data_IF_863099745067
#
_entry.id   IF_863099745067
#
_cell.length_a   1.000
_cell.length_b   1.000
_cell.length_c   1.000
_cell.angle_alpha   90.00
_cell.angle_beta   90.00
_cell.angle_gamma   90.00
#
_symmetry.space_group_name_H-M   'P 1'
#
loop_
_entity.id
_entity.type
_entity.pdbx_description
1 polymer ?
#
# COMPACT_ATOMS: atom_id res chain seq x y z
N UNK A 1 16.50 19.50 -8.91
CA UNK A 1 16.43 18.13 -8.05
C UNK A 1 15.36 17.81 -8.13
N UNK A 2 13.61 18.36 -7.35
CA UNK A 2 12.56 17.70 -7.23
C UNK A 2 12.30 17.18 -8.46
N UNK A 3 12.34 17.78 -9.89
CA UNK A 3 11.77 17.37 -11.03
C UNK A 3 12.11 16.10 -12.01
N UNK A 4 13.62 15.90 -11.58
CA UNK A 4 14.53 14.56 -12.38
C UNK A 4 13.87 13.87 -11.12
N UNK A 5 13.45 13.59 -9.63
CA UNK A 5 12.84 12.63 -9.10
C UNK A 5 11.41 12.24 -9.38
N UNK A 6 11.09 12.82 -9.65
CA UNK A 6 9.81 13.32 -9.97
C UNK A 6 9.33 12.58 -11.33
N UNK A 7 10.21 12.45 -12.19
CA UNK A 7 10.19 11.63 -13.83
C UNK A 7 10.81 10.53 -13.32
N UNK A 8 11.97 10.46 -12.79
CA UNK A 8 12.33 9.41 -12.40
C UNK A 8 11.42 8.35 -12.16
N UNK A 9 10.41 8.72 -10.65
CA UNK A 9 9.48 8.04 -10.09
C UNK A 9 8.38 7.33 -10.94
N UNK A 10 8.26 8.46 -11.76
CA UNK A 10 7.28 8.10 -12.94
C UNK A 10 7.62 7.41 -14.02
N UNK A 11 8.43 7.05 -14.56
CA UNK A 11 8.82 6.37 -15.35
C UNK A 11 9.20 4.65 -14.98
N UNK A 12 10.19 5.08 -13.59
CA UNK A 12 9.78 3.74 -12.70
C UNK A 12 8.60 2.95 -12.67
N UNK A 13 7.61 3.48 -12.40
CA UNK A 13 6.01 2.78 -12.10
C UNK A 13 5.63 2.56 -13.40
N UNK A 14 6.12 3.18 -14.27
CA UNK A 14 5.45 3.12 -15.71
C UNK A 14 5.96 1.81 -15.97
N UNK A 15 7.34 1.82 -15.75
CA UNK A 15 7.68 0.33 -16.68
C UNK A 15 7.07 -0.94 -15.80
N UNK A 16 7.13 -1.04 -14.33
CA UNK A 16 7.02 -1.66 -13.10
C UNK A 16 5.69 -2.10 -14.05
N UNK A 17 4.43 -0.97 -14.04
CA UNK A 17 3.00 -1.70 -14.32
C UNK A 17 2.91 -2.15 -15.99
N UNK A 18 3.87 -2.06 -16.77
CA UNK A 18 4.12 -2.95 -18.30
C UNK A 18 4.24 -4.05 -17.97
N UNK A 19 6.09 -4.30 -16.85
CA UNK A 19 5.60 -5.46 -16.81
C UNK A 19 5.16 -6.38 -16.40
N UNK A 20 4.05 -5.82 -15.07
CA UNK A 20 3.31 -6.79 -14.48
C UNK A 20 2.24 -7.09 -15.82
N UNK A 21 2.00 -6.33 -16.43
CA UNK A 21 1.06 -6.40 -17.73
C UNK A 21 1.56 -7.18 -18.44
N UNK A 22 2.58 -6.94 -18.83
CA UNK A 22 2.94 -8.33 -19.73
C UNK A 22 3.16 -10.03 -19.17
N UNK A 23 3.30 -9.88 -17.87
CA UNK A 23 3.81 -11.27 -16.89
C UNK A 23 2.22 -11.92 -16.64
N UNK A 24 1.04 -10.70 -16.98
CA UNK A 24 0.01 -11.65 -16.26
C UNK A 24 -0.44 -11.69 -17.57
N UNK A 25 -0.14 -11.02 -19.40
CA UNK A 25 -1.10 -11.58 -20.82
C UNK A 25 0.16 -12.66 -20.92
N UNK A 26 1.25 -12.94 -20.55
CA UNK A 26 1.95 -14.35 -20.71
C UNK A 26 1.64 -15.33 -19.72
N UNK A 27 1.50 -15.11 -18.45
CA UNK A 27 0.83 -16.58 -17.48
C UNK A 27 -0.67 -16.63 -18.07
N UNK A 28 -1.81 -15.83 -18.74
CA UNK A 28 -2.83 -15.73 -19.14
C UNK A 28 -3.02 -17.09 -20.32
N UNK A 29 -1.82 -16.21 -21.08
CA UNK A 29 -1.77 -17.31 -22.45
C UNK A 29 -1.11 -18.62 -22.38
N UNK A 30 0.02 -18.93 -21.21
CA UNK A 30 0.47 -19.92 -21.68
C UNK A 30 -0.19 -21.15 -20.42
N UNK A 31 -0.56 -20.22 -19.36
CA UNK A 31 -1.36 -21.51 -17.92
C UNK A 31 -2.87 -20.84 -17.86
N UNK A 32 -3.71 -20.36 -18.57
CA UNK A 32 -4.93 -20.32 -18.26
C UNK A 32 -5.29 -19.06 -17.20
N UNK A 33 -6.38 -19.20 -17.04
CA UNK A 33 -6.83 -18.49 -15.97
C UNK A 33 -6.74 -18.56 -14.28
N UNK A 34 -6.50 -17.75 -13.39
CA UNK A 34 -5.83 -17.69 -12.37
C UNK A 34 -6.64 -18.49 -11.07
N UNK A 35 -8.14 -19.00 -11.85
CA UNK A 35 -9.34 -19.20 -10.73
C UNK A 35 -9.32 -20.93 -10.56
N UNK A 36 -8.41 -21.62 -9.95
CA UNK A 36 -8.16 -22.76 -9.96
C UNK A 36 -7.64 -23.50 -9.03
N UNK A 37 -8.57 -24.09 -7.73
CA UNK A 37 -7.74 -24.63 -6.85
C UNK A 37 -6.63 -25.39 -6.68
N UNK A 38 -6.13 -25.97 -7.66
CA UNK A 38 -4.90 -26.67 -7.47
C UNK A 38 -3.80 -25.52 -7.89
N UNK A 39 -4.34 -24.34 -7.45
CA UNK A 39 -3.09 -23.33 -7.71
C UNK A 39 -2.98 -22.82 -6.29
N UNK A 40 -4.04 -22.92 -5.43
CA UNK A 40 -4.20 -22.19 -4.06
C UNK A 40 -3.25 -23.18 -2.95
N UNK A 41 -2.01 -23.36 -3.23
CA UNK A 41 -1.48 -24.35 -1.86
C UNK A 41 -1.70 -23.34 -1.03
N UNK A 42 -0.87 -23.93 0.38
CA UNK A 42 -1.04 -23.70 1.56
C UNK A 42 -0.10 -22.22 1.36
N UNK A 43 0.86 -22.32 0.72
CA UNK A 43 2.16 -21.07 0.58
C UNK A 43 1.70 -19.93 -0.40
N UNK A 44 1.08 -20.10 -1.40
CA UNK A 44 0.17 -19.71 -2.04
C UNK A 44 -0.90 -18.49 -1.36
N UNK A 45 -1.46 -19.19 -0.91
CA UNK A 45 -2.69 -18.93 -0.02
C UNK A 45 -2.32 -17.95 1.08
N UNK A 46 -1.32 -18.22 1.93
CA UNK A 46 -0.26 -17.11 2.61
C UNK A 46 -0.07 -15.61 1.82
N UNK A 47 0.86 -15.94 0.66
CA UNK A 47 0.99 -14.95 -0.09
C UNK A 47 -0.39 -13.99 -0.81
N UNK A 48 -1.37 -14.52 -1.20
CA UNK A 48 -2.43 -13.75 -0.51
C UNK A 48 -2.91 -13.12 0.13
N UNK A 49 -2.86 -13.55 0.95
CA UNK A 49 -2.92 -13.03 2.55
C UNK A 49 -2.32 -11.74 2.18
N UNK A 50 -0.75 -12.27 2.72
CA UNK A 50 0.26 -10.76 2.58
C UNK A 50 0.06 -9.85 1.66
N UNK A 51 -0.17 -10.39 0.29
CA UNK A 51 -0.71 -9.14 -1.08
C UNK A 51 -1.66 -8.33 -0.44
N UNK A 52 -2.63 -8.80 0.07
CA UNK A 52 -3.93 -8.53 0.06
C UNK A 52 -4.05 -7.16 1.48
N UNK A 53 -3.25 -7.70 2.23
CA UNK A 53 -3.00 -6.65 3.82
C UNK A 53 -2.29 -5.19 3.10
N UNK A 54 -1.16 -5.84 2.23
CA UNK A 54 -0.20 -4.72 1.78
C UNK A 54 -1.54 -4.06 0.63
N UNK A 55 -2.60 -4.59 -0.12
CA UNK A 55 -3.55 -3.66 -0.97
C UNK A 55 -4.47 -2.66 -0.34
N UNK A 56 -5.01 -3.08 0.95
CA UNK A 56 -5.76 -2.71 2.20
C UNK A 56 -4.78 -1.48 2.67
N UNK A 57 -3.23 -1.51 2.95
CA UNK A 57 -2.64 -0.22 3.01
C UNK A 57 -2.86 0.85 1.58
N UNK A 58 -2.28 0.51 0.63
CA UNK A 58 -2.61 1.21 -0.24
C UNK A 58 -4.04 1.61 -0.41
N UNK A 59 -4.88 0.79 -0.79
CA UNK A 59 -6.29 1.53 -0.58
C UNK A 59 -6.98 2.21 0.58
N UNK A 60 -6.04 1.92 1.50
CA UNK A 60 -6.59 3.71 2.80
C UNK A 60 -5.67 4.50 2.09
N UNK A 61 -3.96 4.27 1.87
CA UNK A 61 -3.47 5.66 1.17
C UNK A 61 -4.34 6.34 0.46
N UNK A 62 -4.82 5.44 -0.81
CA UNK A 62 -6.41 6.18 -1.76
C UNK A 62 -7.12 6.64 -1.24
N UNK A 63 -7.61 6.26 -0.32
CA UNK A 63 -8.85 6.80 -0.32
C UNK A 63 -8.71 7.95 1.15
N UNK A 64 -7.47 8.41 1.58
CA UNK A 64 -6.98 9.38 2.54
C UNK A 64 -6.51 10.49 1.11
N UNK A 65 -6.27 10.15 0.26
CA UNK A 65 -5.74 11.20 -0.79
C UNK A 65 -6.72 11.57 -1.47
N UNK A 66 -7.78 10.89 -2.22
CA UNK A 66 -9.04 11.12 -2.98
C UNK A 66 -10.27 12.62 -2.13
N UNK A 67 -10.29 13.32 -2.56
CA UNK A 67 -11.22 14.17 -2.10
C UNK A 67 -12.44 13.66 -2.75
N UNK A 68 -12.72 12.56 -3.54
CA UNK A 68 -14.37 12.40 -3.72
C UNK A 68 -14.11 10.78 -3.40
N UNK A 69 -15.51 10.54 -2.45
CA UNK A 69 -15.69 9.47 -1.89
C UNK A 69 -16.17 8.13 -3.27
N UNK A 70 -16.19 8.85 -4.25
CA UNK A 70 -16.76 7.73 -5.66
C UNK A 70 -15.50 7.44 -6.54
N UNK A 71 -14.63 8.26 -6.13
CA UNK A 71 -13.00 8.07 -6.64
C UNK A 71 -12.51 7.07 -6.05
N UNK A 72 -12.10 7.14 -4.42
CA UNK A 72 -11.95 6.43 -3.50
C UNK A 72 -12.42 4.94 -3.80
N UNK A 73 -13.73 4.53 -3.30
CA UNK A 73 -14.48 3.50 -3.96
C UNK A 73 -13.68 2.92 -5.41
N UNK A 74 -13.63 3.40 -6.57
CA UNK A 74 -13.58 2.96 -7.84
C UNK A 74 -11.97 2.78 -7.64
N UNK A 75 -11.11 3.69 -7.04
CA UNK A 75 -9.94 2.92 -6.75
C UNK A 75 -9.44 1.77 -6.04
N UNK A 76 -10.54 2.06 -5.30
CA UNK A 76 -10.49 0.44 -4.21
C UNK A 76 -10.36 -0.63 -4.76
N UNK A 77 -11.54 -0.02 -5.83
CA UNK A 77 -12.23 -1.82 -6.55
C UNK A 77 -10.91 -2.35 -7.82
N UNK A 78 -10.41 -0.86 -7.94
CA UNK A 78 -9.28 -1.22 -9.05
C UNK A 78 -8.13 -2.05 -8.55
N UNK A 79 -8.10 -1.09 -7.01
CA UNK A 79 -6.71 -1.73 -6.65
C UNK A 79 -6.88 -3.94 -6.32
N UNK A 80 -8.20 -4.07 -5.57
CA UNK A 80 -8.68 -5.51 -5.51
C UNK A 80 -8.40 -6.20 -6.41
N UNK A 81 -8.69 -5.67 -8.00
CA UNK A 81 -8.71 -6.21 -9.40
C UNK A 81 -7.62 -6.63 -9.70
N UNK A 82 -6.78 -5.28 -9.67
CA UNK A 82 -5.47 -5.98 -10.69
C UNK A 82 -4.58 -5.52 -10.56
N UNK A 83 -4.35 -5.00 -8.92
CA UNK A 83 -3.25 -5.34 -7.92
C UNK A 83 -2.03 -4.06 -8.09
N UNK A 84 -0.91 -4.50 -8.28
CA UNK A 84 -0.01 -3.32 -8.72
C UNK A 84 -0.11 -2.47 -10.03
N UNK A 85 -1.19 -3.27 -10.90
CA UNK A 85 -1.28 -1.99 -12.33
C UNK A 85 -1.61 -0.89 -12.18
N UNK A 86 -2.97 -1.06 -11.05
CA UNK A 86 -3.46 0.53 -10.27
C UNK A 86 -2.81 0.63 -9.85
N UNK A 87 -1.77 0.24 -8.64
CA UNK A 87 -1.00 1.23 -7.85
C UNK A 87 -0.35 2.06 -9.10
N UNK A 88 0.69 1.70 -9.58
CA UNK A 88 1.51 2.11 -10.69
C UNK A 88 0.72 3.16 -11.43
N UNK A 89 -0.99 2.89 -12.11
CA UNK A 89 -1.23 3.89 -12.54
C UNK A 89 -1.77 4.96 -11.97
N UNK A 90 -2.00 4.59 -10.71
CA UNK A 90 -2.54 5.38 -9.72
C UNK A 90 -1.11 6.70 -9.26
N UNK A 91 -0.52 5.71 -9.30
CA UNK A 91 1.01 7.08 -8.84
C UNK A 91 1.49 7.73 -10.28
N UNK A 92 1.56 7.11 -10.97
CA UNK A 92 1.80 7.93 -12.61
C UNK A 92 0.94 8.93 -12.55
N UNK A 93 -0.46 8.98 -12.23
CA UNK A 93 -1.19 9.72 -12.53
C UNK A 93 -1.16 10.87 -11.85
N UNK A 94 -0.83 10.50 -10.31
CA UNK A 94 -0.96 11.98 -9.04
C UNK A 94 0.54 12.35 -9.59
N UNK A 95 1.87 12.11 -9.55
CA UNK A 95 2.84 12.84 -10.33
C UNK A 95 2.83 13.76 -11.23
N UNK A 96 1.70 13.16 -12.29
CA UNK A 96 1.51 14.12 -13.94
C UNK A 96 0.88 14.85 -13.56
N UNK A 97 -0.09 14.76 -12.17
CA UNK A 97 -1.11 15.88 -12.01
C UNK A 97 0.10 17.18 -10.91
N UNK A 98 0.58 16.88 -9.93
CA UNK A 98 1.55 17.38 -9.59
C UNK A 98 2.53 18.16 -10.47
N UNK A 99 2.87 17.66 -11.99
CA UNK A 99 3.48 18.48 -12.66
C UNK A 99 2.80 19.75 -13.04
N UNK A 100 1.30 20.07 -13.08
CA UNK A 100 0.60 20.88 -13.96
C UNK A 100 0.18 21.82 -12.63
N UNK A 101 -0.41 21.37 -11.35
CA UNK A 101 -0.98 22.07 -10.48
C UNK A 101 0.24 22.99 -9.39
N UNK A 102 0.12 24.21 -8.98
CA UNK A 102 0.69 24.66 -8.34
C UNK A 102 0.67 24.59 -6.98
N UNK A 103 1.61 23.17 -6.16
CA UNK A 103 1.38 22.81 -5.03
C UNK A 103 0.84 23.75 -3.72
N UNK A 104 1.01 24.52 -3.77
CA UNK A 104 0.64 25.98 -2.65
C UNK A 104 -1.30 25.73 -2.95
N UNK A 105 -2.10 25.97 -4.33
CA UNK A 105 -3.40 26.36 -3.79
C UNK A 105 -3.86 25.71 -3.81
N UNK A 106 -3.63 23.98 -3.62
CA UNK A 106 -4.23 22.71 -4.14
C UNK A 106 -4.34 22.27 -2.45
N UNK A 107 -2.86 22.21 -1.95
CA UNK A 107 -3.24 21.95 -0.26
C UNK A 107 -4.04 23.14 0.53
N UNK A 108 -4.16 24.79 0.31
CA UNK A 108 -4.86 25.10 0.50
C UNK A 108 -6.62 25.46 0.88
N UNK A 109 -7.13 24.71 -0.66
CA UNK A 109 -8.06 24.78 -0.98
C UNK A 109 -8.64 23.37 -0.32
N UNK A 110 -7.68 22.05 0.07
CA UNK A 110 -8.28 21.12 0.46
C UNK A 110 -8.33 20.64 1.78
N UNK A 111 -7.23 21.62 3.06
CA UNK A 111 -7.25 22.01 3.92
C UNK A 111 -8.89 22.79 4.03
N UNK A 112 -9.02 23.91 3.72
CA UNK A 112 -9.88 24.72 4.46
C UNK A 112 -11.18 24.50 4.14
N UNK A 113 -11.38 23.70 3.00
CA UNK A 113 -13.07 22.80 2.75
C UNK A 113 -13.30 22.24 4.17
N UNK A 114 -12.65 21.09 4.53
CA UNK A 114 -12.46 20.21 6.23
C UNK A 114 -12.93 21.09 7.09
N UNK A 115 -13.18 22.37 7.52
CA UNK A 115 -13.30 23.11 8.19
C UNK A 115 -14.86 23.37 8.21
N UNK A 116 -15.44 23.36 7.69
CA UNK A 116 -17.21 24.07 6.54
C UNK A 116 -18.25 23.20 7.00
N UNK A 117 -17.69 21.90 7.22
CA UNK A 117 -18.64 20.46 7.45
C UNK A 117 -18.66 19.71 8.53
N UNK A 118 -18.03 20.32 9.67
CA UNK A 118 -17.92 19.78 10.89
C UNK A 118 -19.05 20.16 11.72
N UNK A 119 -20.02 20.84 11.83
CA UNK A 119 -21.21 21.70 11.97
C UNK A 119 -21.88 20.39 12.73
N UNK A 120 -21.90 18.95 12.87
CA UNK A 120 -22.21 18.61 13.25
C UNK A 120 -21.61 17.13 13.96
N UNK A 121 -21.41 17.63 15.10
CA UNK A 121 -20.92 16.22 16.04
C UNK A 121 -21.74 15.02 16.27
N UNK A 122 -21.29 14.12 15.13
CA UNK A 122 -22.43 12.45 14.86
C UNK A 122 -20.81 11.69 16.19
N UNK A 123 -21.57 11.54 16.79
CA UNK A 123 -20.95 10.52 17.89
C UNK A 123 -20.74 9.27 17.40
N UNK A 124 -19.29 9.81 16.60
CA UNK A 124 -18.26 8.35 17.01
C UNK A 124 -17.76 7.85 18.10
N UNK A 125 -18.40 6.31 18.18
CA UNK A 125 -18.31 5.60 19.08
C UNK A 125 -16.33 5.52 19.67
N UNK A 126 -15.90 5.47 18.43
CA UNK A 126 -14.26 5.34 18.44
C UNK A 126 -13.78 6.70 17.36
N UNK A 127 -12.49 6.65 17.94
CA UNK A 127 -11.55 7.53 17.17
C UNK A 127 -11.40 7.25 16.15
N UNK A 128 -11.39 7.68 14.75
CA UNK A 128 -10.95 6.80 13.49
C UNK A 128 -9.49 6.20 13.73
N UNK A 129 -8.58 7.18 14.40
CA UNK A 129 -7.24 6.44 14.19
C UNK A 129 -7.15 5.64 15.44
N UNK A 130 -8.27 5.43 16.70
CA UNK A 130 -8.17 4.30 17.56
C UNK A 130 -8.39 2.64 16.69
N UNK A 131 -9.52 2.68 15.88
CA UNK A 131 -10.43 2.26 14.46
C UNK A 131 -9.07 1.21 13.99
N UNK A 132 -8.04 2.48 13.13
CA UNK A 132 -6.98 2.05 12.50
C UNK A 132 -5.99 1.83 12.97
N UNK A 133 -4.95 1.51 13.95
CA UNK A 133 -4.29 0.98 15.04
C UNK A 133 -5.32 -0.12 15.31
N UNK A 134 -6.14 -0.53 15.50
CA UNK A 134 -6.91 -2.03 15.90
C UNK A 134 -7.11 -2.60 14.91
N UNK A 135 -6.62 -1.90 13.83
CA UNK A 135 -7.30 -3.04 12.38
C UNK A 135 -6.00 -3.64 11.79
N UNK A 136 -5.01 -2.33 11.45
CA UNK A 136 -3.83 -2.79 11.47
C UNK A 136 -2.99 -3.72 12.14
N UNK A 137 -3.34 -3.68 13.60
CA UNK A 137 -2.81 -4.74 14.59
C UNK A 137 -3.21 -5.94 14.04
N UNK A 138 -4.64 -5.92 14.01
CA UNK A 138 -4.92 -7.10 13.94
C UNK A 138 -4.62 -8.02 12.42
N UNK A 139 -4.49 -7.11 11.64
CA UNK A 139 -4.45 -7.75 9.99
C UNK A 139 -2.76 -8.26 10.14
N UNK A 140 -1.62 -7.45 11.01
CA UNK A 140 -0.51 -8.08 11.12
C UNK A 140 -0.55 -9.14 12.17
N UNK A 141 -1.53 -9.55 13.29
CA UNK A 141 -1.48 -10.12 13.71
C UNK A 141 -2.29 -11.88 12.92
N UNK A 142 -2.90 -11.30 12.08
CA UNK A 142 -3.27 -12.48 10.99
C UNK A 142 -2.38 -12.91 9.97
N UNK A 143 -1.58 -12.16 9.63
CA UNK A 143 -0.38 -12.25 8.75
C UNK A 143 0.57 -13.36 9.45
N UNK A 144 0.91 -12.78 10.99
CA UNK A 144 2.08 -14.04 11.90
C UNK A 144 1.09 -14.91 11.85
N UNK A 145 0.02 -15.03 12.17
CA UNK A 145 -0.76 -16.60 12.43
C UNK A 145 -0.62 -17.47 10.83
N UNK A 146 -0.80 -16.79 10.59
CA UNK A 146 -0.69 -17.27 8.42
C UNK A 146 0.72 -17.76 8.31
N UNK A 147 1.70 -17.09 8.63
CA UNK A 147 3.21 -16.98 8.14
C UNK A 147 3.36 -19.07 9.27
N UNK A 148 3.17 -18.41 10.28
CA UNK A 148 3.51 -19.73 11.44
C UNK A 148 3.32 -20.68 10.95
N UNK A 149 1.68 -20.33 11.23
CA UNK A 149 0.95 -22.29 10.90
C UNK A 149 1.64 -22.77 9.69
N UNK A 150 1.72 -21.70 8.31
CA UNK A 150 1.99 -22.57 6.70
C UNK A 150 3.59 -22.75 6.93
N UNK A 151 4.33 -22.37 8.09
CA UNK A 151 5.51 -22.48 8.43
C UNK A 151 5.54 -24.38 8.98
N UNK A 152 5.30 -24.23 9.82
CA UNK A 152 5.10 -25.27 10.65
C UNK A 152 4.26 -26.61 10.48
N UNK A 153 3.22 -26.54 9.30
CA UNK A 153 2.23 -27.45 8.23
C UNK A 153 2.86 -28.06 6.87
N UNK A 154 3.55 -26.88 6.03
CA UNK A 154 4.19 -26.85 4.45
C UNK A 154 5.73 -27.38 4.90
N UNK A 155 6.14 -26.74 5.93
CA UNK A 155 8.02 -26.19 5.82
C UNK A 155 8.19 -25.11 5.71
N UNK A 156 9.36 -25.11 4.40
CA UNK A 156 9.97 -23.76 4.23
C UNK A 156 8.93 -23.78 2.56
N UNK A 157 8.84 -22.15 3.10
CA UNK A 157 8.31 -21.40 1.36
C UNK A 157 9.53 -21.71 0.37
N UNK A 158 11.17 -21.81 0.66
CA UNK A 158 12.30 -21.78 -0.58
C UNK A 158 12.22 -23.22 -1.40
N UNK A 159 11.28 -23.55 -2.05
CA UNK A 159 11.03 -24.86 -2.54
C UNK A 159 10.65 -24.25 -3.89
N UNK A 160 11.60 -25.17 -5.02
CA UNK A 160 11.40 -24.81 -6.32
C UNK A 160 9.62 -25.11 -7.11
N UNK A 161 9.43 -26.00 -6.32
CA UNK A 161 7.85 -26.96 -6.68
C UNK A 161 6.52 -25.93 -6.16
N UNK A 162 6.89 -24.92 -5.70
CA UNK A 162 6.14 -23.80 -4.99
C UNK A 162 6.02 -22.82 -6.22
N UNK A 163 7.06 -22.53 -7.08
CA UNK A 163 7.14 -21.08 -7.71
C UNK A 163 6.07 -21.75 -9.76
N UNK A 164 5.22 -22.07 -8.86
CA UNK A 164 4.25 -22.35 -10.23
C UNK A 164 4.26 -21.09 -11.03
N UNK A 165 3.85 -20.45 -12.25
CA UNK A 165 3.67 -19.64 -13.36
C UNK A 165 2.65 -18.33 -12.51
N UNK A 166 1.69 -18.76 -12.16
CA UNK A 166 0.82 -18.20 -11.11
C UNK A 166 1.29 -17.68 -9.40
N UNK A 167 2.58 -18.17 -9.15
CA UNK A 167 3.19 -18.27 -7.37
C UNK A 167 3.54 -17.08 -8.43
N UNK A 168 4.79 -17.13 -9.56
CA UNK A 168 5.68 -16.13 -9.49
C UNK A 168 4.98 -14.88 -10.28
N UNK A 169 3.75 -14.91 -11.06
CA UNK A 169 3.29 -13.87 -11.19
C UNK A 169 2.37 -12.99 -10.14
N UNK A 170 2.42 -13.36 -9.13
CA UNK A 170 1.82 -13.01 -7.76
C UNK A 170 2.94 -12.41 -6.91
N UNK A 171 3.70 -12.70 -6.85
CA UNK A 171 4.96 -12.41 -6.02
C UNK A 171 5.19 -11.54 -6.86
N UNK A 172 5.35 -11.30 -8.32
CA UNK A 172 6.16 -9.92 -9.27
C UNK A 172 4.86 -8.96 -8.66
N UNK A 173 3.81 -9.27 -8.55
CA UNK A 173 1.98 -8.51 -7.92
C UNK A 173 2.76 -7.55 -7.14
N UNK A 174 2.77 -8.60 -5.88
CA UNK A 174 3.09 -8.16 -4.46
C UNK A 174 4.44 -7.43 -4.45
N UNK A 175 5.53 -7.55 -5.10
CA UNK A 175 6.88 -6.91 -4.88
C UNK A 175 6.78 -5.42 -5.11
N UNK A 176 6.13 -5.42 -6.42
CA UNK A 176 5.77 -3.74 -7.52
C UNK A 176 5.32 -3.21 -6.54
N UNK A 177 4.27 -3.84 -5.31
CA UNK A 177 3.33 -3.04 -4.20
C UNK A 177 3.96 -2.79 -3.07
N UNK A 178 5.44 -3.62 -3.14
CA UNK A 178 6.37 -3.43 -1.80
C UNK A 178 6.92 -2.26 -2.40
N UNK A 179 7.66 -2.05 -3.24
CA UNK A 179 8.65 -1.05 -3.97
C UNK A 179 7.60 0.71 -3.86
N UNK A 180 6.26 0.03 -4.01
CA UNK A 180 5.78 1.61 -3.87
C UNK A 180 5.50 1.89 -2.39
N UNK A 181 5.10 0.69 -1.11
CA UNK A 181 5.16 1.67 0.17
C UNK A 181 6.57 2.05 0.31
N UNK A 182 7.77 1.50 -0.36
CA UNK A 182 9.07 1.54 0.35
C UNK A 182 9.23 3.20 -0.03
N UNK A 183 8.62 3.33 -1.64
CA UNK A 183 8.81 4.71 -1.77
C UNK A 183 8.24 5.61 -0.97
N UNK A 184 7.05 5.11 -0.27
CA UNK A 184 6.19 5.74 0.70
C UNK A 184 7.15 5.85 2.16
N UNK A 185 7.68 5.03 2.62
CA UNK A 185 8.01 5.22 3.73
C UNK A 185 10.21 5.40 3.86
N UNK A 186 10.65 5.91 2.28
CA UNK A 186 11.84 6.44 1.88
C UNK A 186 11.17 7.94 1.92
N UNK A 187 10.29 8.34 1.91
CA UNK A 187 9.53 9.90 1.64
C UNK A 187 9.25 10.15 3.37
N UNK A 188 8.80 9.15 3.80
CA UNK A 188 8.51 9.94 5.48
C UNK A 188 9.69 9.37 6.44
N UNK A 189 10.59 8.69 6.30
CA UNK A 189 11.56 8.97 7.08
C UNK A 189 12.70 9.75 7.30
N UNK A 190 13.26 10.64 8.42
CA UNK A 190 13.98 11.59 8.01
C UNK A 190 15.18 11.23 8.02
N UNK A 191 15.61 10.01 8.21
CA UNK A 191 16.89 9.08 8.05
C UNK A 191 17.24 8.58 7.10
N UNK A 192 18.32 8.26 6.32
CA UNK A 192 17.96 7.47 5.26
C UNK A 192 18.26 5.98 5.84
N UNK A 193 19.57 5.66 6.71
CA UNK A 193 19.56 5.19 7.73
C UNK A 193 18.29 4.04 8.51
N UNK A 194 17.24 4.42 8.41
CA UNK A 194 16.62 4.12 9.13
C UNK A 194 15.23 3.86 7.91
N UNK A 195 15.34 4.79 6.94
CA UNK A 195 14.38 4.38 5.81
C UNK A 195 14.96 2.68 5.07
N UNK A 196 16.76 2.84 5.29
CA UNK A 196 16.58 1.19 4.80
C UNK A 196 16.95 0.18 5.54
N UNK A 197 16.86 0.08 6.58
CA UNK A 197 16.13 -0.47 7.48
C UNK A 197 14.75 -0.71 7.81
N UNK A 198 14.03 -0.40 7.13
CA UNK A 198 12.55 -0.81 6.95
C UNK A 198 12.41 -1.14 5.83
N UNK A 199 13.06 -0.93 4.27
CA UNK A 199 12.97 -1.71 3.51
C UNK A 199 13.16 -3.25 3.28
N UNK A 200 14.29 -2.92 3.73
CA UNK A 200 14.80 -4.71 3.95
C UNK A 200 13.96 -5.34 5.29
N UNK A 201 13.22 -4.90 6.22
CA UNK A 201 12.37 -5.55 6.84
C UNK A 201 10.90 -5.55 5.74
N UNK A 202 10.57 -4.55 4.81
CA UNK A 202 9.56 -5.15 3.86
C UNK A 202 9.67 -5.67 2.58
N UNK A 203 11.02 -5.89 2.00
CA UNK A 203 11.30 -7.14 1.21
C UNK A 203 11.11 -8.77 2.52
N UNK A 204 11.32 -8.60 3.39
CA UNK A 204 11.80 -9.76 4.02
C UNK A 204 10.48 -10.39 4.93
N UNK A 205 9.58 -9.33 5.64
CA UNK A 205 8.58 -9.92 6.17
C UNK A 205 7.45 -9.21 5.66
N UNK A 206 7.53 -8.47 4.50
CA UNK A 206 5.91 -7.73 3.72
C UNK A 206 5.19 -7.25 4.50
N UNK A 207 4.13 -7.63 4.42
CA UNK A 207 2.77 -6.75 5.16
C UNK A 207 2.70 -6.93 6.93
N UNK A 208 3.45 -8.24 7.16
CA UNK A 208 3.72 -8.18 8.95
C UNK A 208 4.73 -6.72 8.94
N UNK A 209 5.78 -6.35 8.51
CA UNK A 209 6.34 -4.72 8.60
C UNK A 209 5.71 -3.28 8.02
N UNK A 210 4.92 -3.81 6.87
CA UNK A 210 3.85 -2.53 6.64
C UNK A 210 3.00 -2.32 7.70
N UNK A 211 2.56 -3.18 8.21
CA UNK A 211 1.56 -3.13 9.72
C UNK A 211 2.04 -2.61 10.94
N UNK A 212 3.19 -3.09 10.90
CA UNK A 212 4.09 -2.34 12.30
C UNK A 212 4.30 -0.77 11.86
N UNK A 213 4.62 -0.56 10.94
CA UNK A 213 4.91 0.83 11.05
C UNK A 213 4.16 1.38 10.13
N UNK A 214 2.86 1.38 9.85
CA UNK A 214 1.54 1.83 9.84
C UNK A 214 1.18 2.33 11.53
N UNK A 215 1.07 1.41 12.07
CA UNK A 215 0.47 0.67 13.53
C UNK A 215 1.70 2.13 14.52
N UNK A 216 2.56 2.16 14.03
CA UNK A 216 3.85 2.93 14.95
C UNK A 216 3.40 4.39 14.44
N UNK A 217 2.99 4.66 13.27
CA UNK A 217 3.35 6.25 12.51
C UNK A 217 1.93 6.33 12.94
N UNK A 218 1.00 5.76 13.31
CA UNK A 218 -0.42 5.86 13.69
C UNK A 218 -0.07 6.46 15.44
N UNK A 219 0.49 5.96 16.62
CA UNK A 219 0.66 6.31 17.42
C UNK A 219 1.42 7.41 17.81
N UNK A 220 1.80 8.13 16.57
CA UNK A 220 2.68 9.02 16.89
C UNK A 220 1.73 10.20 16.64
N UNK A 221 0.24 10.34 16.36
CA UNK A 221 -0.77 11.14 16.15
C UNK A 221 -1.60 11.09 17.68
N UNK A 222 -1.90 12.04 17.99
CA UNK A 222 -3.11 12.28 19.35
C UNK A 222 -4.42 11.43 18.42
N UNK A 223 -4.85 11.52 19.24
CA UNK A 223 -6.46 10.02 19.35
C UNK A 223 -7.57 11.61 18.62
N UNK A 224 -7.58 12.62 19.05
CA UNK A 224 -8.17 13.87 18.35
C UNK A 224 -8.09 13.95 17.02
N UNK A 225 -6.61 13.33 16.39
CA UNK A 225 -6.29 13.86 14.98
C UNK A 225 -6.87 13.30 13.95
N UNK A 226 -6.81 14.10 12.49
CA UNK A 226 -7.72 13.36 11.16
C UNK A 226 -6.89 12.35 10.75
N UNK A 227 -7.05 11.35 10.25
CA UNK A 227 -6.38 10.33 9.74
C UNK A 227 -5.82 10.58 8.69
N UNK A 228 -5.66 11.74 7.56
CA UNK A 228 -5.09 11.94 6.73
C UNK A 228 -3.42 12.63 7.04
N UNK A 229 -3.44 12.85 8.69
CA UNK A 229 -2.26 13.43 9.24
C UNK A 229 -0.93 12.34 8.80
N UNK A 230 -1.64 10.96 9.14
CA UNK A 230 -0.92 9.67 8.58
C UNK A 230 -0.10 9.43 7.47
N UNK A 231 -0.32 10.45 6.06
CA UNK A 231 0.54 10.89 5.19
C UNK A 231 1.11 12.15 5.09
N UNK A 232 1.57 12.70 5.87
CA UNK A 232 2.18 13.89 5.98
C UNK A 232 3.52 13.89 6.56
N UNK A 233 5.02 14.16 5.99
CA UNK A 233 6.29 13.73 6.66
C UNK A 233 5.95 14.21 7.59
N UNK A 234 6.92 13.86 8.94
CA UNK A 234 7.23 14.07 9.89
C UNK A 234 7.37 15.84 10.42
N UNK A 235 7.97 16.40 9.25
CA UNK A 235 8.74 17.96 9.36
C UNK A 235 7.36 18.52 9.35
N UNK A 236 6.60 18.66 8.43
CA UNK A 236 5.16 19.12 8.25
C UNK A 236 4.06 18.99 9.20
N UNK A 237 4.32 17.85 9.97
CA UNK A 237 3.17 17.53 11.55
C UNK A 237 3.55 18.64 12.20
N UNK A 238 5.02 18.99 12.20
CA UNK A 238 5.10 20.23 13.43
C UNK A 238 4.63 21.49 13.27
N UNK A 239 4.39 22.14 11.48
CA UNK A 239 3.70 23.00 11.14
C UNK A 239 2.58 23.40 11.16
N UNK A 240 2.02 22.82 11.59
CA UNK A 240 0.06 22.11 11.40
C UNK A 240 0.22 22.47 13.32
#
# INVERSE_FOLDING_TARGET
MAIWLVNGLRGLFSVLGCVMLATLLYTISTDGLPFRRDLLTPWMAATLVDFYINVVALAAWVSCKESNWVSAILWTILLVCFGSITTCAYIVLQFSKLSSESVQDAIYHVLLRNQSKNGTVEKRTFSPIVTARISFSLLGLLMLGTLIYTLLTDGSPFRKELLTPWMTATLIDFYINVVALSVWVAYKESSWISAFLWIILLICFGSITTCIYIVQQLFQLSSQDPLYLVLLNNGNRKQV
#
